data_IF_701311005343
#
_entry.id   IF_701311005343
#
_cell.length_a   1.000
_cell.length_b   1.000
_cell.length_c   1.000
_cell.angle_alpha   90.00
_cell.angle_beta   90.00
_cell.angle_gamma   90.00
#
_symmetry.space_group_name_H-M   'P 1'
#
loop_
_entity.id
_entity.type
_entity.pdbx_description
1 polymer ?
#
# COMPACT_ATOMS: atom_id res chain seq x y z
N UNK A 1 31.33 -59.95 -6.80
CA UNK A 1 30.85 -58.58 -7.36
C UNK A 1 29.69 -58.29 -8.03
N UNK A 2 28.73 -57.82 -7.55
CA UNK A 2 27.43 -57.34 -8.17
C UNK A 2 26.75 -56.83 -6.97
N UNK A 3 27.00 -55.21 -6.79
CA UNK A 3 26.03 -54.73 -5.91
C UNK A 3 24.78 -54.39 -6.69
N UNK A 4 23.85 -55.16 -5.85
CA UNK A 4 22.51 -54.37 -6.69
C UNK A 4 21.87 -53.05 -6.18
N UNK A 5 21.81 -52.02 -7.04
CA UNK A 5 20.99 -50.57 -6.85
C UNK A 5 20.25 -50.90 -6.37
N UNK A 6 19.54 -50.42 -5.08
CA UNK A 6 18.39 -50.49 -4.52
C UNK A 6 17.64 -49.08 -5.42
N UNK A 7 16.35 -48.95 -5.93
CA UNK A 7 15.66 -47.78 -6.20
C UNK A 7 15.58 -47.44 -5.47
N UNK A 8 16.05 -45.63 -5.25
CA UNK A 8 15.11 -44.35 -4.31
C UNK A 8 14.10 -44.37 -4.01
N UNK A 9 13.49 -44.38 -2.80
CA UNK A 9 11.66 -44.37 -2.48
C UNK A 9 11.68 -43.00 -3.60
N UNK A 10 10.42 -43.55 -4.18
CA UNK A 10 9.73 -42.17 -5.27
C UNK A 10 9.13 -40.87 -4.05
N UNK A 11 8.36 -39.77 -4.30
CA UNK A 11 8.10 -38.65 -3.35
C UNK A 11 7.33 -39.28 -2.73
N UNK A 12 6.91 -39.29 -1.75
CA UNK A 12 5.96 -39.06 -1.03
C UNK A 12 4.82 -38.30 -1.32
N UNK A 13 3.59 -38.71 -1.45
CA UNK A 13 2.70 -37.76 -1.87
C UNK A 13 2.50 -36.84 -0.78
N UNK A 14 1.95 -36.02 -1.18
CA UNK A 14 1.47 -34.91 -0.15
C UNK A 14 0.30 -34.92 0.38
N UNK A 15 0.44 -35.19 1.40
CA UNK A 15 -1.15 -35.55 1.97
C UNK A 15 -1.70 -33.67 2.06
N UNK A 16 -3.25 -33.93 1.92
CA UNK A 16 -3.77 -32.29 1.69
C UNK A 16 -4.08 -32.22 2.85
N UNK A 17 -3.02 -30.63 3.45
CA UNK A 17 -3.42 -30.43 5.16
C UNK A 17 -4.88 -30.16 5.33
N UNK A 18 -4.93 -30.50 6.66
CA UNK A 18 -6.78 -30.82 6.95
C UNK A 18 -7.02 -29.26 6.46
N UNK A 19 -8.37 -29.21 6.13
CA UNK A 19 -9.03 -28.26 5.72
C UNK A 19 -9.58 -27.79 7.11
N UNK A 20 -8.88 -26.71 7.46
CA UNK A 20 -9.29 -25.90 8.58
C UNK A 20 -10.53 -25.25 8.63
N UNK A 21 -11.52 -25.67 9.78
CA UNK A 21 -12.79 -25.47 10.09
C UNK A 21 -13.22 -24.13 9.50
N UNK A 22 -14.26 -24.14 8.59
CA UNK A 22 -14.31 -22.29 8.07
C UNK A 22 -15.13 -21.67 9.40
N UNK A 23 -14.98 -21.17 10.47
CA UNK A 23 -16.11 -21.12 11.52
C UNK A 23 -17.29 -19.92 11.41
N UNK A 24 -18.60 -20.12 10.67
CA UNK A 24 -19.16 -19.36 10.04
C UNK A 24 -19.46 -17.63 10.94
N UNK A 25 -18.64 -17.73 12.16
CA UNK A 25 -18.36 -15.90 12.95
C UNK A 25 -17.80 -15.29 12.64
N UNK A 26 -16.48 -15.90 11.89
CA UNK A 26 -15.38 -15.10 11.00
C UNK A 26 -15.88 -13.98 10.63
N UNK A 27 -15.69 -12.80 10.42
CA UNK A 27 -16.38 -12.11 9.64
C UNK A 27 -15.74 -12.01 7.77
N UNK A 28 -16.10 -12.27 6.96
CA UNK A 28 -15.81 -12.56 5.91
C UNK A 28 -14.99 -11.63 5.36
N UNK A 29 -13.97 -11.81 4.68
CA UNK A 29 -12.71 -10.49 4.32
C UNK A 29 -13.26 -10.04 2.50
N UNK A 30 -14.18 -9.25 3.05
CA UNK A 30 -15.07 -8.89 1.15
C UNK A 30 -14.30 -8.00 0.86
N UNK A 31 -13.18 -7.19 1.24
CA UNK A 31 -12.26 -5.82 0.50
C UNK A 31 -11.38 -6.42 0.06
N UNK A 32 -11.08 -7.57 -0.59
CA UNK A 32 -9.67 -7.94 -1.17
C UNK A 32 -9.42 -7.38 -2.21
N UNK A 33 -10.34 -6.72 -3.08
CA UNK A 33 -10.53 -6.24 -4.12
C UNK A 33 -10.04 -4.82 -4.50
N UNK A 34 -10.44 -4.17 -3.25
CA UNK A 34 -10.02 -2.60 -2.99
C UNK A 34 -8.79 -2.12 -3.03
N UNK A 35 -7.71 -3.51 -2.66
CA UNK A 35 -6.27 -2.92 -2.35
C UNK A 35 -5.47 -2.44 -3.66
N UNK A 36 -5.85 -3.21 -5.05
CA UNK A 36 -5.45 -3.09 -6.65
C UNK A 36 -5.67 -1.56 -6.29
N UNK A 37 -6.92 -0.86 -6.43
CA UNK A 37 -7.43 0.14 -6.69
C UNK A 37 -6.48 1.75 -5.59
N UNK A 38 -6.28 1.01 -4.97
CA UNK A 38 -5.68 2.02 -3.56
C UNK A 38 -3.76 2.05 -4.16
N UNK A 39 -3.85 1.11 -4.60
CA UNK A 39 -2.19 1.03 -4.95
C UNK A 39 -1.89 1.28 -6.34
N UNK A 40 -2.81 1.52 -7.10
CA UNK A 40 -3.06 2.17 -8.32
C UNK A 40 -2.89 3.77 -8.15
N UNK A 41 -4.13 3.83 -7.21
CA UNK A 41 -3.92 5.36 -6.98
C UNK A 41 -3.02 6.32 -6.38
N UNK A 42 -1.86 5.65 -5.65
CA UNK A 42 -0.41 5.33 -4.94
C UNK A 42 0.20 5.71 -5.59
N UNK A 43 0.59 5.26 -6.80
CA UNK A 43 1.37 4.81 -8.01
C UNK A 43 1.49 6.48 -8.74
N UNK A 44 -0.12 7.00 -9.34
CA UNK A 44 -0.49 8.03 -9.51
C UNK A 44 -0.11 9.16 -8.98
N UNK A 45 -0.26 9.37 -7.46
CA UNK A 45 0.32 10.34 -6.56
C UNK A 45 1.90 10.45 -6.04
N UNK A 46 2.13 9.10 -6.13
CA UNK A 46 3.55 9.03 -6.44
C UNK A 46 4.78 9.47 -7.63
N UNK A 47 4.00 9.71 -8.78
CA UNK A 47 4.87 9.80 -9.86
C UNK A 47 4.68 11.55 -9.63
N UNK A 48 3.46 12.19 -9.52
CA UNK A 48 3.46 13.05 -9.21
C UNK A 48 3.82 13.89 -8.20
N UNK A 49 4.34 13.33 -6.96
CA UNK A 49 4.97 14.37 -5.65
C UNK A 49 6.15 14.11 -6.58
N UNK A 50 6.73 13.27 -6.82
CA UNK A 50 8.15 13.11 -7.76
C UNK A 50 8.26 14.24 -8.83
N UNK A 51 7.59 14.04 -9.70
CA UNK A 51 7.55 14.80 -10.57
C UNK A 51 7.77 16.41 -10.04
N UNK A 52 7.02 16.93 -8.65
CA UNK A 52 6.90 18.57 -7.96
C UNK A 52 7.97 18.31 -7.22
N UNK A 53 8.88 16.94 -6.73
CA UNK A 53 10.50 17.10 -5.94
C UNK A 53 11.49 17.42 -6.98
N UNK A 54 10.86 17.15 -8.47
CA UNK A 54 12.10 17.26 -9.00
C UNK A 54 11.93 18.71 -9.89
N UNK A 55 11.14 19.45 -9.74
CA UNK A 55 10.77 21.25 -9.48
C UNK A 55 11.81 22.00 -8.03
N UNK A 56 12.08 21.36 -7.17
CA UNK A 56 12.92 21.60 -6.41
C UNK A 56 14.91 21.72 -7.05
N UNK A 57 15.06 23.10 -6.48
CA UNK A 57 16.52 23.61 -7.04
C UNK A 57 17.61 22.14 -6.73
N UNK A 58 18.23 21.55 -7.57
CA UNK A 58 19.33 21.51 -6.41
C UNK A 58 20.17 21.55 -5.59
N UNK A 59 20.70 21.19 -4.53
CA UNK A 59 21.20 21.55 -3.29
C UNK A 59 20.16 22.50 -2.31
N UNK A 60 18.85 22.83 -2.82
CA UNK A 60 17.95 23.59 -1.92
C UNK A 60 17.19 22.88 -1.00
N UNK A 61 16.89 22.60 0.25
CA UNK A 61 16.10 21.77 0.88
C UNK A 61 14.54 21.76 0.88
N UNK A 62 13.79 21.25 0.86
CA UNK A 62 12.07 21.46 1.34
C UNK A 62 11.82 22.88 2.61
N UNK A 63 12.69 22.76 3.56
CA UNK A 63 13.01 24.05 4.26
C UNK A 63 13.38 25.31 3.70
N UNK A 64 13.83 25.23 2.83
CA UNK A 64 14.26 26.63 1.77
C UNK A 64 13.36 27.10 0.76
N UNK A 65 12.40 26.25 0.58
CA UNK A 65 11.01 26.50 -0.09
C UNK A 65 10.09 27.53 0.44
N UNK A 66 9.88 27.73 1.75
CA UNK A 66 9.10 28.31 1.94
C UNK A 66 7.99 27.47 2.20
N UNK A 67 6.65 28.05 1.74
CA UNK A 67 5.07 27.94 1.88
C UNK A 67 5.50 26.54 1.01
N UNK A 68 5.79 26.75 -0.25
CA UNK A 68 5.69 25.12 -1.45
C UNK A 68 6.76 24.38 -0.63
N UNK A 69 7.78 24.43 0.14
CA UNK A 69 8.59 23.55 0.82
C UNK A 69 7.54 22.44 1.77
N UNK A 70 7.01 23.01 2.83
CA UNK A 70 6.31 23.17 3.56
C UNK A 70 5.04 22.44 2.96
N UNK A 71 4.07 22.95 1.64
CA UNK A 71 3.00 21.61 1.27
C UNK A 71 4.04 20.68 0.75
N UNK A 72 5.06 20.45 0.02
CA UNK A 72 5.19 19.37 -0.63
C UNK A 72 5.85 18.66 0.44
N UNK A 73 6.77 18.87 1.58
CA UNK A 73 6.68 17.97 3.02
C UNK A 73 5.50 17.64 3.56
N UNK A 74 4.45 18.20 3.40
CA UNK A 74 3.27 17.57 3.76
C UNK A 74 2.74 16.70 2.82
N UNK A 75 2.77 16.40 1.90
CA UNK A 75 2.31 15.93 0.46
C UNK A 75 3.22 14.37 0.81
N UNK A 76 4.33 14.63 1.11
CA UNK A 76 4.99 13.53 1.02
C UNK A 76 4.64 12.83 1.89
N UNK A 77 4.59 13.41 3.58
CA UNK A 77 3.57 12.62 5.03
C UNK A 77 2.48 11.74 4.58
N UNK A 78 1.50 12.42 3.47
CA UNK A 78 0.36 11.87 3.58
C UNK A 78 0.40 10.79 2.25
N UNK A 79 1.06 11.02 1.63
CA UNK A 79 1.61 9.70 0.40
C UNK A 79 1.46 8.24 1.28
N UNK A 80 2.70 8.73 2.54
CA UNK A 80 3.31 7.61 3.34
C UNK A 80 2.19 7.08 4.14
N UNK A 81 1.28 7.93 5.14
CA UNK A 81 0.15 7.45 5.50
C UNK A 81 -1.13 6.53 4.31
N UNK A 82 -1.47 6.95 3.10
CA UNK A 82 -1.86 5.98 2.41
C UNK A 82 -1.45 4.82 1.91
N UNK A 83 0.07 4.97 1.97
CA UNK A 83 0.90 3.73 1.90
C UNK A 83 0.58 2.59 2.82
N UNK A 84 0.88 3.16 4.15
CA UNK A 84 0.65 2.33 4.88
C UNK A 84 -0.64 1.59 5.66
N UNK A 85 -1.60 2.66 4.81
CA UNK A 85 -3.24 2.25 5.30
C UNK A 85 -3.56 1.43 4.68
N UNK A 86 -3.00 1.77 2.87
CA UNK A 86 -3.17 0.74 1.13
C UNK A 86 -2.97 -0.83 2.00
N UNK A 87 -1.68 -1.03 2.30
CA UNK A 87 -1.26 -1.94 2.61
C UNK A 87 -1.79 -2.63 3.87
N UNK A 88 -2.42 -2.26 4.77
CA UNK A 88 -3.05 -2.42 6.00
C UNK A 88 -4.53 -3.12 5.56
N UNK A 89 -5.36 -2.16 5.01
CA UNK A 89 -6.68 -2.65 4.42
C UNK A 89 -7.11 -4.04 3.64
N UNK A 90 -6.01 -4.77 3.02
CA UNK A 90 -6.54 -5.82 2.73
C UNK A 90 -6.51 -7.22 4.14
N UNK A 91 -5.84 -6.74 5.47
CA UNK A 91 -5.54 -7.50 6.63
C UNK A 91 -6.65 -7.08 7.17
N UNK A 92 -7.14 -6.10 6.92
CA UNK A 92 -9.10 -5.56 7.91
C UNK A 92 -9.97 -6.26 7.24
N UNK A 93 -10.90 -6.64 8.88
CA UNK A 93 -12.00 -7.07 8.28
C UNK A 93 -13.15 -5.96 8.63
N UNK A 94 -14.21 -5.85 8.52
CA UNK A 94 -15.57 -5.05 8.67
C UNK A 94 -15.15 -3.88 8.91
N UNK A 95 -15.50 -3.23 10.71
CA UNK A 95 -15.34 -1.85 10.94
C UNK A 95 -14.00 -1.62 10.82
N UNK A 96 -12.78 -1.96 11.19
CA UNK A 96 -11.49 -1.45 10.66
C UNK A 96 -11.29 -1.25 9.77
N UNK A 97 -11.86 -1.50 8.45
CA UNK A 97 -11.68 -1.49 6.69
C UNK A 97 -12.24 -0.32 6.62
N UNK A 98 -13.36 0.04 7.14
CA UNK A 98 -14.28 1.42 7.07
C UNK A 98 -13.78 2.65 7.66
N UNK A 99 -13.03 2.58 8.67
CA UNK A 99 -12.07 3.37 9.25
C UNK A 99 -10.80 3.84 8.55
N UNK A 100 -10.04 2.87 7.87
CA UNK A 100 -9.36 2.39 7.04
C UNK A 100 -9.25 3.52 5.63
N UNK A 101 -10.86 2.82 5.37
CA UNK A 101 -11.33 3.33 3.93
C UNK A 101 -11.35 4.91 4.04
N UNK A 102 -12.59 5.39 4.89
CA UNK A 102 -12.28 7.03 5.11
C UNK A 102 -11.17 7.28 5.28
N UNK A 103 -10.35 7.12 5.96
CA UNK A 103 -8.70 7.65 6.40
C UNK A 103 -8.14 7.78 4.88
N UNK A 104 -7.96 6.80 4.15
CA UNK A 104 -7.24 7.02 2.71
C UNK A 104 -8.10 7.84 1.54
N UNK A 105 -9.36 8.15 1.71
CA UNK A 105 -10.14 8.99 1.51
C UNK A 105 -10.08 10.34 1.34
N UNK A 106 -10.12 10.69 2.80
CA UNK A 106 -9.79 11.79 3.25
C UNK A 106 -7.84 12.44 3.11
N UNK A 107 -7.29 11.23 2.90
CA UNK A 107 -5.85 11.81 2.92
C UNK A 107 -5.44 11.83 1.36
N UNK A 108 -6.62 11.43 0.49
CA UNK A 108 -6.74 11.64 -1.45
C UNK A 108 -7.10 13.26 -1.24
N UNK A 109 -8.41 13.15 -0.57
CA UNK A 109 -8.80 14.72 -0.37
C UNK A 109 -7.58 15.56 -0.07
N UNK A 110 -7.09 15.42 1.16
CA UNK A 110 -6.01 16.28 1.39
C UNK A 110 -4.93 16.74 0.11
N UNK A 111 -4.36 15.76 -0.33
CA UNK A 111 -3.45 15.08 -1.11
C UNK A 111 -3.73 16.59 -2.62
N UNK A 112 -5.12 16.14 -2.52
CA UNK A 112 -5.52 17.17 -3.86
C UNK A 112 -5.49 18.52 -3.87
N UNK A 113 -6.35 19.04 -2.25
CA UNK A 113 -6.52 20.33 -2.40
C UNK A 113 -4.67 20.93 -1.92
N UNK A 114 -4.01 20.17 -1.39
CA UNK A 114 -2.31 20.14 -1.79
C UNK A 114 -1.99 20.44 -3.19
N UNK A 115 -2.21 19.76 -3.63
CA UNK A 115 -1.76 19.85 -5.22
C UNK A 115 -2.14 20.42 -6.07
N UNK A 116 -3.50 21.41 -5.70
CA UNK A 116 -4.30 22.86 -6.33
C UNK A 116 -3.47 23.39 -5.50
N UNK A 117 -2.95 23.72 -4.33
CA UNK A 117 -2.42 24.95 -3.61
C UNK A 117 -1.13 25.11 -4.12
N UNK A 118 -0.45 24.02 -4.41
CA UNK A 118 1.29 23.63 -5.11
C UNK A 118 1.01 24.57 -6.11
N UNK A 119 0.01 24.26 -7.00
CA UNK A 119 0.11 24.55 -8.88
C UNK A 119 -0.44 26.09 -8.75
N UNK A 120 -0.96 26.48 -7.93
CA UNK A 120 -1.27 28.21 -7.31
C UNK A 120 0.10 29.33 -6.82
N UNK A 121 0.72 28.49 -6.47
CA UNK A 121 1.96 28.89 -5.79
C UNK A 121 3.24 29.03 -6.32
#
# INVERSE_FOLDING_TARGET
MAHELTPAPAPAAATPAPAIPKNPTYPKRNHTTEGPKWMGLLAEWDTKIEALLKTVPAGKSLGELGEKGKVLSQMVGARDQIRDAAKRLPRQVTHMYHEDHERLEQAVHALERMAEKVGKL
#
